data_IF_424928583009
#
_entry.id   IF_424928583009
#
_cell.length_a   1.000
_cell.length_b   1.000
_cell.length_c   1.000
_cell.angle_alpha   90.00
_cell.angle_beta   90.00
_cell.angle_gamma   90.00
#
_symmetry.space_group_name_H-M   'P 1'
#
loop_
_entity.id
_entity.type
_entity.pdbx_description
1 polymer ?
#
# COMPACT_ATOMS: atom_id res chain seq x y z
N UNK A 1 -35.87 32.39 60.88
CA UNK A 1 -34.64 32.81 59.80
C UNK A 1 -34.39 31.75 58.93
N UNK A 2 -35.16 31.56 57.76
CA UNK A 2 -34.28 30.17 57.10
C UNK A 2 -33.95 30.85 55.85
N UNK A 3 -32.37 30.17 55.90
CA UNK A 3 -31.60 30.15 55.07
C UNK A 3 -32.04 29.32 53.65
N UNK A 4 -32.97 30.01 52.60
CA UNK A 4 -32.76 29.35 51.44
C UNK A 4 -31.73 29.45 50.58
N UNK A 5 -30.83 28.26 50.62
CA UNK A 5 -29.64 28.21 50.21
C UNK A 5 -29.91 27.97 48.60
N UNK A 6 -29.76 28.66 47.48
CA UNK A 6 -29.73 28.89 46.23
C UNK A 6 -29.30 27.14 45.86
N UNK A 7 -30.01 26.50 45.26
CA UNK A 7 -29.76 24.95 44.49
C UNK A 7 -30.05 24.96 43.10
N UNK A 8 -30.25 26.38 42.53
CA UNK A 8 -30.73 26.14 41.57
C UNK A 8 -28.69 26.93 40.28
N UNK A 9 -27.69 27.40 41.32
CA UNK A 9 -26.62 27.90 41.02
C UNK A 9 -25.94 26.35 40.88
N UNK A 10 -25.38 25.73 41.90
CA UNK A 10 -25.36 24.33 41.97
C UNK A 10 -25.72 23.49 40.94
N UNK A 11 -27.26 22.99 40.61
CA UNK A 11 -27.62 22.32 39.30
C UNK A 11 -27.33 22.46 37.74
N UNK A 12 -26.95 24.29 37.59
CA UNK A 12 -26.49 24.66 36.60
C UNK A 12 -24.93 24.40 36.65
N UNK A 13 -24.21 24.33 37.53
CA UNK A 13 -22.42 24.23 37.41
C UNK A 13 -22.40 22.91 37.31
N UNK A 14 -23.25 22.13 38.10
CA UNK A 14 -23.05 20.49 37.91
C UNK A 14 -23.94 19.82 36.10
N UNK A 15 -24.28 20.70 35.97
CA UNK A 15 -25.13 20.88 34.17
C UNK A 15 -23.83 21.08 33.18
N UNK A 16 -23.42 22.33 33.58
CA UNK A 16 -22.24 22.27 32.62
C UNK A 16 -20.83 21.65 32.68
N UNK A 17 -20.48 21.26 34.00
CA UNK A 17 -19.65 20.27 33.94
C UNK A 17 -19.68 19.19 33.17
N UNK A 18 -20.76 18.63 33.43
CA UNK A 18 -21.60 17.10 33.14
C UNK A 18 -21.20 17.29 31.12
N UNK A 19 -22.11 18.21 30.28
CA UNK A 19 -21.77 18.58 29.08
C UNK A 19 -20.44 18.91 28.98
N UNK A 20 -19.13 19.51 29.35
CA UNK A 20 -17.61 19.95 28.72
C UNK A 20 -17.42 18.35 29.03
N UNK A 21 -17.41 17.60 29.90
CA UNK A 21 -17.28 16.29 30.00
C UNK A 21 -17.63 15.48 29.01
N UNK A 22 -18.67 15.29 28.84
CA UNK A 22 -19.17 14.42 27.42
C UNK A 22 -18.28 14.84 26.33
N UNK A 23 -17.96 16.47 26.35
CA UNK A 23 -17.63 16.81 24.78
C UNK A 23 -16.39 16.71 24.60
N UNK A 24 -15.41 16.65 25.72
CA UNK A 24 -14.57 16.12 25.73
C UNK A 24 -13.66 14.45 25.34
N UNK A 25 -14.75 13.79 26.12
CA UNK A 25 -15.02 12.39 25.49
C UNK A 25 -15.28 11.99 23.98
N UNK A 26 -16.40 12.95 23.84
CA UNK A 26 -16.32 12.62 22.52
C UNK A 26 -15.49 12.97 21.52
N UNK A 27 -14.78 14.21 21.91
CA UNK A 27 -13.80 14.91 21.09
C UNK A 27 -12.42 13.67 20.96
N UNK A 28 -12.17 13.30 21.91
CA UNK A 28 -11.30 12.24 22.32
C UNK A 28 -11.44 10.90 21.50
N UNK A 29 -12.76 10.14 21.36
CA UNK A 29 -13.23 9.30 20.88
C UNK A 29 -12.96 9.48 18.99
N UNK A 30 -13.58 10.63 18.87
CA UNK A 30 -13.30 11.68 17.47
C UNK A 30 -11.91 11.42 16.87
N UNK A 31 -11.45 12.03 17.94
CA UNK A 31 -9.97 12.33 17.56
C UNK A 31 -8.68 10.97 17.27
N UNK A 32 -9.42 9.74 18.15
CA UNK A 32 -8.86 8.29 18.02
C UNK A 32 -9.13 7.59 17.18
N UNK A 33 -10.82 7.96 16.27
CA UNK A 33 -11.42 7.66 15.31
C UNK A 33 -10.66 7.94 14.23
N UNK A 34 -10.06 8.96 14.00
CA UNK A 34 -9.56 9.73 13.15
C UNK A 34 -7.96 9.26 12.61
N UNK A 35 -7.58 8.87 13.18
CA UNK A 35 -6.37 8.10 13.57
C UNK A 35 -6.56 6.56 12.35
N UNK A 36 -7.44 6.49 11.42
CA UNK A 36 -6.93 5.65 10.41
C UNK A 36 -6.32 5.77 10.11
N UNK A 37 -4.88 4.54 9.83
CA UNK A 37 -4.12 4.58 9.12
C UNK A 37 -4.01 5.18 7.52
N UNK A 38 -3.77 6.34 6.95
CA UNK A 38 -3.53 7.08 5.88
C UNK A 38 -1.89 6.96 5.33
N UNK A 39 -1.38 6.64 6.54
CA UNK A 39 0.21 6.75 6.00
C UNK A 39 0.89 5.61 6.61
N UNK A 40 0.58 4.42 5.75
CA UNK A 40 1.02 3.18 5.73
C UNK A 40 2.25 3.89 4.66
N UNK A 41 3.61 4.08 4.86
CA UNK A 41 4.24 4.00 3.68
C UNK A 41 4.37 2.98 2.53
N UNK A 42 3.55 2.76 1.44
CA UNK A 42 3.91 1.42 0.64
C UNK A 42 5.04 1.33 0.79
N UNK A 43 5.65 0.28 1.17
CA UNK A 43 6.81 -0.58 1.47
C UNK A 43 7.17 -0.74 -0.22
N UNK A 44 8.23 -0.12 -0.17
CA UNK A 44 9.47 -0.44 -1.41
C UNK A 44 10.42 -1.35 -1.23
N UNK A 45 9.72 -2.07 -1.60
CA UNK A 45 10.62 -3.46 -2.16
C UNK A 45 12.00 -3.62 -2.30
N UNK A 46 12.64 -3.85 -1.89
CA UNK A 46 14.19 -3.24 -2.13
C UNK A 46 14.63 -3.51 -3.33
N UNK A 47 15.38 -3.32 -4.28
CA UNK A 47 16.16 -3.46 -5.55
C UNK A 47 16.17 -5.01 -5.82
N UNK A 48 15.47 -5.97 -6.49
CA UNK A 48 15.42 -7.21 -7.00
C UNK A 48 17.07 -7.28 -7.79
N UNK A 49 18.00 -8.15 -7.37
CA UNK A 49 19.18 -8.38 -7.92
C UNK A 49 18.91 -9.26 -8.96
N UNK A 50 17.85 -10.11 -9.23
CA UNK A 50 18.01 -11.00 -10.39
C UNK A 50 17.27 -10.58 -11.92
N UNK A 51 16.26 -9.30 -11.74
CA UNK A 51 15.55 -9.08 -12.72
C UNK A 51 16.02 -7.31 -13.00
N UNK A 52 16.43 -6.71 -11.74
CA UNK A 52 16.96 -5.06 -11.96
C UNK A 52 16.40 -4.08 -11.67
N UNK A 53 15.18 -4.50 -11.06
CA UNK A 53 13.93 -3.75 -11.04
C UNK A 53 14.15 -3.08 -9.03
N UNK A 54 13.24 -2.03 -9.44
CA UNK A 54 12.99 -1.35 -8.47
C UNK A 54 11.38 -1.40 -8.15
N UNK A 55 10.37 -1.89 -7.60
CA UNK A 55 9.10 -2.27 -7.29
C UNK A 55 8.36 -2.32 -6.03
N UNK A 56 6.94 -2.15 -6.35
CA UNK A 56 6.26 -1.47 -5.34
C UNK A 56 4.67 -2.58 -5.36
N UNK A 57 5.03 -3.40 -4.22
CA UNK A 57 3.46 -4.04 -4.46
C UNK A 57 2.44 -3.76 -4.69
N UNK A 58 1.09 -4.10 -5.13
CA UNK A 58 0.18 -3.10 -5.29
C UNK A 58 -0.97 -4.04 -4.76
N UNK A 59 -0.97 -3.09 -3.42
CA UNK A 59 -2.15 -3.31 -2.69
C UNK A 59 -3.37 -2.41 -3.07
N UNK A 60 -4.99 -2.91 -2.71
CA UNK A 60 -6.05 -1.59 -3.08
C UNK A 60 -5.33 -0.16 -2.79
N UNK A 61 -4.88 -0.01 -2.00
CA UNK A 61 -4.85 1.20 -1.57
C UNK A 61 -3.85 1.97 -2.39
N UNK A 62 -2.82 1.37 -2.78
CA UNK A 62 -1.52 2.04 -3.98
C UNK A 62 -2.49 1.83 -5.39
N UNK A 63 -3.09 1.37 -5.89
CA UNK A 63 -4.04 0.77 -6.97
C UNK A 63 -4.54 2.33 -7.07
N UNK A 64 -5.13 2.38 -5.91
CA UNK A 64 -6.19 3.99 -5.98
C UNK A 64 -5.17 5.25 -5.83
N UNK A 65 -4.29 5.17 -5.32
CA UNK A 65 -3.49 6.63 -5.48
C UNK A 65 -2.63 6.61 -6.60
N UNK A 66 -2.23 5.95 -7.16
CA UNK A 66 -1.23 5.73 -8.34
C UNK A 66 -2.11 5.68 -9.61
N UNK A 67 -3.29 5.48 -9.37
CA UNK A 67 -4.99 5.41 -10.63
C UNK A 67 -4.61 4.40 -11.53
N UNK A 68 -3.79 3.27 -10.76
CA UNK A 68 -3.14 2.02 -12.00
C UNK A 68 -4.78 1.34 -12.13
N UNK A 69 -4.83 1.21 -13.69
CA UNK A 69 -5.93 0.24 -14.43
C UNK A 69 -6.49 -1.03 -13.48
N UNK A 70 -5.46 -1.63 -12.51
CA UNK A 70 -5.11 -3.16 -11.53
C UNK A 70 -5.61 -2.71 -10.61
N UNK A 71 -5.51 -3.99 -9.85
CA UNK A 71 -6.12 -3.65 -7.97
C UNK A 71 -4.81 -4.98 -7.54
N UNK A 72 -3.78 -5.41 -8.43
CA UNK A 72 -3.25 -6.57 -8.01
C UNK A 72 -1.74 -6.48 -8.66
N UNK A 73 -0.35 -7.05 -8.64
CA UNK A 73 0.44 -7.29 -8.60
C UNK A 73 1.73 -6.53 -8.57
N UNK A 74 2.78 -5.79 -9.35
CA UNK A 74 4.05 -5.42 -8.92
C UNK A 74 4.20 -4.06 -10.09
N UNK A 75 3.90 -2.65 -9.59
CA UNK A 75 4.62 -1.30 -10.01
C UNK A 75 5.96 -1.31 -10.03
N UNK A 76 6.40 -1.05 -11.11
CA UNK A 76 8.14 -0.92 -11.86
C UNK A 76 7.99 0.31 -11.37
N UNK A 77 9.03 0.72 -10.39
CA UNK A 77 9.29 2.15 -10.34
C UNK A 77 10.64 2.66 -10.57
N UNK A 78 11.57 1.63 -10.57
CA UNK A 78 12.65 1.76 -11.16
C UNK A 78 13.09 0.47 -11.82
N UNK A 79 13.93 0.77 -13.55
CA UNK A 79 14.49 -0.66 -14.11
C UNK A 79 16.32 0.12 -13.98
N UNK A 80 16.80 -1.10 -13.65
CA UNK A 80 18.45 -0.85 -13.46
C UNK A 80 18.80 -0.89 -15.29
N UNK A 81 19.63 0.05 -15.67
CA UNK A 81 19.88 0.06 -17.43
C UNK A 81 21.10 -1.15 -17.55
N UNK A 82 20.98 -1.68 -18.36
CA UNK A 82 21.48 -3.07 -18.60
C UNK A 82 21.00 -4.51 -18.04
N UNK A 83 20.17 -4.33 -17.08
CA UNK A 83 19.65 -5.30 -16.68
C UNK A 83 19.14 -6.19 -17.34
N UNK A 84 18.48 -7.57 -16.92
CA UNK A 84 17.53 -8.78 -17.81
C UNK A 84 16.22 -7.80 -18.20
N UNK A 85 15.60 -6.93 -16.82
CA UNK A 85 14.09 -6.79 -17.83
C UNK A 85 14.50 -5.31 -18.28
N UNK A 86 15.41 -4.71 -18.05
CA UNK A 86 16.09 -3.22 -19.40
C UNK A 86 15.88 -3.77 -20.35
N UNK A 87 16.84 -5.55 -20.93
CA UNK A 87 16.86 -5.74 -22.05
C UNK A 87 15.44 -6.52 -22.82
N UNK A 88 14.96 -6.82 -21.53
CA UNK A 88 13.38 -7.04 -21.91
C UNK A 88 12.84 -6.05 -22.63
N UNK A 89 12.89 -5.00 -22.46
CA UNK A 89 12.08 -3.97 -22.45
C UNK A 89 11.15 -3.59 -21.74
N UNK A 90 11.36 -4.22 -20.37
CA UNK A 90 10.50 -3.60 -19.24
C UNK A 90 11.03 -2.24 -18.83
N UNK A 91 9.77 -1.26 -18.33
CA UNK A 91 10.02 -0.01 -18.17
C UNK A 91 9.58 0.21 -16.64
N UNK A 92 10.11 1.63 -16.38
CA UNK A 92 9.76 2.27 -15.19
C UNK A 92 7.83 2.60 -15.41
N UNK A 93 7.00 2.06 -14.31
CA UNK A 93 4.93 2.35 -14.75
C UNK A 93 4.73 1.56 -15.02
N UNK A 94 5.18 -0.13 -15.93
CA UNK A 94 4.67 -0.73 -15.76
C UNK A 94 4.17 -1.42 -14.99
N UNK A 95 3.33 -2.27 -14.74
CA UNK A 95 2.72 -3.27 -13.89
C UNK A 95 2.61 -4.95 -13.70
N UNK A 96 3.73 -5.61 -12.99
CA UNK A 96 3.79 -7.07 -13.14
C UNK A 96 3.03 -7.70 -12.85
N UNK A 97 1.66 -8.59 -13.76
CA UNK A 97 0.69 -9.12 -13.34
C UNK A 97 1.01 -10.31 -12.99
N UNK A 98 1.57 -11.35 -13.09
CA UNK A 98 2.34 -12.26 -13.76
C UNK A 98 3.64 -12.99 -13.53
N UNK A 99 4.48 -13.92 -12.78
CA UNK A 99 5.67 -14.35 -12.93
C UNK A 99 5.39 -15.96 -13.76
N UNK A 100 5.94 -16.34 -14.58
CA UNK A 100 6.29 -18.05 -14.89
C UNK A 100 4.46 -18.25 -14.93
N UNK A 101 3.35 -17.52 -15.11
CA UNK A 101 1.78 -17.77 -15.28
C UNK A 101 0.86 -17.96 -13.54
N UNK A 102 2.04 -17.66 -12.86
CA UNK A 102 1.32 -17.53 -11.75
C UNK A 102 0.97 -15.69 -11.26
N UNK A 103 0.19 -15.69 -10.52
CA UNK A 103 -0.37 -14.23 -10.12
C UNK A 103 0.29 -14.25 -8.99
N UNK A 104 0.68 -12.55 -9.32
CA UNK A 104 1.14 -11.78 -8.21
C UNK A 104 0.25 -11.21 -7.53
N UNK A 105 0.29 -11.04 -5.93
CA UNK A 105 -0.05 -10.43 -4.66
C UNK A 105 0.28 -10.16 -3.62
N UNK A 106 -0.40 -9.66 -2.71
CA UNK A 106 0.26 -9.65 -1.16
C UNK A 106 0.74 -11.13 -0.43
N UNK A 107 -0.29 -11.86 -1.08
CA UNK A 107 0.39 -13.63 -0.58
C UNK A 107 1.22 -14.38 -1.33
N UNK A 108 1.46 -13.76 -2.52
CA UNK A 108 2.31 -14.31 -3.26
C UNK A 108 3.29 -13.25 -4.21
N UNK A 109 4.25 -12.94 -3.57
CA UNK A 109 4.83 -11.80 -4.01
C UNK A 109 6.14 -11.95 -5.18
N UNK A 110 6.34 -10.98 -5.75
CA UNK A 110 7.51 -10.94 -7.28
C UNK A 110 8.84 -11.62 -6.34
N UNK A 111 9.15 -11.25 -4.81
CA UNK A 111 10.30 -11.43 -4.51
C UNK A 111 10.03 -12.69 -4.06
N UNK A 112 9.54 -13.91 -3.76
CA UNK A 112 8.62 -14.57 -3.02
C UNK A 112 9.13 -15.99 -4.75
N UNK A 113 8.72 -15.44 -5.98
CA UNK A 113 8.62 -16.16 -6.72
C UNK A 113 10.05 -15.85 -7.37
N UNK A 114 10.71 -14.83 -7.53
CA UNK A 114 12.08 -14.51 -7.82
C UNK A 114 12.94 -15.85 -7.37
N UNK A 115 13.16 -15.73 -5.59
CA UNK A 115 13.87 -16.26 -4.55
C UNK A 115 13.37 -18.00 -5.05
N UNK A 116 12.08 -18.32 -5.41
CA UNK A 116 12.23 -19.74 -6.05
C UNK A 116 12.42 -20.13 -7.10
N UNK A 117 13.19 -19.35 -8.30
CA UNK A 117 13.38 -19.45 -9.34
C UNK A 117 15.24 -19.36 -9.62
N UNK A 118 15.36 -20.90 -10.02
CA UNK A 118 16.92 -20.48 -10.37
C UNK A 118 17.29 -19.67 -11.49
N UNK A 119 18.65 -19.15 -10.72
CA UNK A 119 19.31 -18.32 -11.86
C UNK A 119 19.30 -19.09 -13.04
N UNK A 120 20.06 -18.26 -14.26
CA UNK A 120 20.29 -18.81 -15.63
C UNK A 120 18.41 -19.47 -16.13
N UNK A 121 17.65 -19.47 -15.44
CA UNK A 121 16.40 -19.71 -16.07
C UNK A 121 15.35 -18.52 -16.76
N UNK A 122 14.88 -19.17 -18.08
CA UNK A 122 14.25 -17.92 -18.68
C UNK A 122 12.60 -18.14 -17.76
N UNK A 123 12.18 -16.64 -17.42
CA UNK A 123 11.35 -16.29 -16.82
C UNK A 123 9.93 -15.61 -18.05
N UNK A 124 8.65 -15.88 -17.44
CA UNK A 124 8.00 -15.48 -18.32
C UNK A 124 7.35 -14.36 -17.49
N UNK A 125 7.47 -13.05 -18.14
CA UNK A 125 5.88 -11.85 -17.10
C UNK A 125 4.75 -11.35 -17.53
N UNK A 126 3.67 -11.25 -17.32
CA UNK A 126 2.88 -10.73 -17.96
C UNK A 126 2.64 -9.31 -17.51
N UNK A 127 2.95 -8.45 -18.38
CA UNK A 127 3.08 -6.77 -17.51
C UNK A 127 2.17 -6.33 -18.31
N UNK A 128 1.01 -5.32 -17.43
CA UNK A 128 0.04 -4.49 -17.87
C UNK A 128 0.99 -2.95 -18.40
N UNK A 129 0.64 -2.72 -19.23
CA UNK A 129 1.36 -1.68 -19.71
C UNK A 129 -0.05 -0.57 -21.04
N UNK A 130 -0.14 0.65 -20.38
CA UNK A 130 -0.86 1.72 -21.21
C UNK A 130 -2.19 0.64 -21.91
N UNK A 131 -2.88 0.12 -20.72
CA UNK A 131 -4.21 -0.47 -20.84
C UNK A 131 -4.50 -1.61 -21.62
N UNK A 132 -2.93 -2.34 -21.76
CA UNK A 132 -2.68 -3.65 -22.36
C UNK A 132 -1.83 -4.47 -21.57
N UNK A 133 -1.57 -5.97 -22.06
CA UNK A 133 -1.10 -7.30 -21.27
C UNK A 133 -0.01 -7.35 -22.14
N UNK A 134 1.08 -7.18 -22.10
CA UNK A 134 2.43 -7.79 -22.79
C UNK A 134 2.89 -8.63 -22.01
N UNK A 135 3.19 -9.97 -22.73
CA UNK A 135 3.99 -10.97 -22.53
C UNK A 135 5.88 -10.35 -22.67
N UNK A 136 6.67 -10.47 -21.32
CA UNK A 136 7.95 -10.41 -21.68
C UNK A 136 8.53 -11.92 -20.97
N UNK A 137 9.58 -12.11 -22.20
CA UNK A 137 10.38 -13.26 -22.00
C UNK A 137 11.89 -12.66 -20.97
N UNK A 138 12.40 -13.31 -20.19
CA UNK A 138 13.86 -12.87 -20.19
C UNK A 138 14.51 -13.81 -19.00
N UNK A 139 15.90 -13.55 -18.77
CA UNK A 139 16.96 -14.48 -18.11
C UNK A 139 16.83 -13.81 -16.67
N UNK A 140 16.35 -14.80 -15.60
CA UNK A 140 16.66 -14.36 -14.38
C UNK A 140 17.89 -14.68 -13.48
N UNK A 141 18.98 -13.70 -13.53
CA UNK A 141 20.23 -14.09 -13.04
C UNK A 141 20.55 -13.85 -11.82
N UNK A 142 21.43 -14.08 -11.39
CA UNK A 142 21.78 -14.24 -9.91
C UNK A 142 21.70 -12.58 -8.91
#
# INVERSE_FOLDING_TARGET
MVFSFSTTKTRVTVAIIGTVIVISVLLGFFFLWTQTDVDRPAQIDEASPGLGITYLTITPAVSVYYRLGVQYGALVTEVIPGSPADLAGVAAGDVILSFNGTKLDEEVPLLGMMMSCPAGDMVRLEVYRVNDIVTVELFHLE
#
